data_IF_221348164261
#
_entry.id   IF_221348164261
#
_cell.length_a   1.000
_cell.length_b   1.000
_cell.length_c   1.000
_cell.angle_alpha   90.00
_cell.angle_beta   90.00
_cell.angle_gamma   90.00
#
_symmetry.space_group_name_H-M   'P 1'
#
loop_
_entity.id
_entity.type
_entity.pdbx_description
1 polymer ?
#
# COMPACT_ATOMS: atom_id res chain seq x y z
N UNK A 1 4.12 -0.07 11.23
CA UNK A 1 3.94 0.05 9.72
C UNK A 1 2.93 -0.70 9.10
N UNK A 2 1.56 -0.62 8.41
CA UNK A 2 0.90 -1.38 8.32
C UNK A 2 0.58 -1.25 6.60
N UNK A 3 1.36 -0.59 5.96
CA UNK A 3 1.35 -0.51 4.61
C UNK A 3 3.01 -0.39 3.70
N UNK A 4 3.13 -1.38 3.00
CA UNK A 4 4.30 -1.64 2.48
C UNK A 4 4.57 -1.11 1.17
N UNK A 5 5.20 -0.22 0.66
CA UNK A 5 5.63 0.42 -0.76
C UNK A 5 6.73 -0.45 -1.40
N UNK A 6 6.73 -0.98 -2.29
CA UNK A 6 7.83 -2.30 -3.11
C UNK A 6 8.18 -1.33 -4.56
N UNK A 7 9.10 -0.53 -4.44
CA UNK A 7 9.23 0.43 -6.29
C UNK A 7 10.27 -0.91 -6.77
N UNK A 8 9.31 -1.57 -8.01
CA UNK A 8 9.93 -2.19 -8.74
C UNK A 8 11.05 -1.38 -9.61
N UNK A 9 12.25 -1.59 -9.42
CA UNK A 9 13.00 -0.26 -9.95
C UNK A 9 13.56 -0.68 -11.71
N UNK A 10 12.98 -1.89 -12.02
CA UNK A 10 13.66 -2.74 -13.55
C UNK A 10 12.78 -1.99 -14.68
N UNK A 11 11.23 -1.82 -14.13
CA UNK A 11 10.87 -0.72 -15.20
C UNK A 11 11.20 0.44 -15.29
N UNK A 12 11.72 1.26 -16.51
CA UNK A 12 11.83 2.70 -16.46
C UNK A 12 10.61 3.15 -16.89
N UNK A 13 9.56 2.26 -17.45
CA UNK A 13 8.08 2.69 -18.30
C UNK A 13 6.79 2.54 -17.22
N UNK A 14 6.85 2.21 -16.13
CA UNK A 14 5.71 1.72 -15.55
C UNK A 14 6.03 1.93 -14.05
N UNK A 15 6.93 3.23 -13.68
CA UNK A 15 7.04 3.93 -11.77
C UNK A 15 5.76 3.88 -11.80
N UNK A 16 5.22 2.59 -10.74
CA UNK A 16 3.90 2.64 -10.45
C UNK A 16 4.23 1.22 -9.27
N UNK A 17 4.68 2.24 -8.11
CA UNK A 17 5.23 1.34 -7.42
C UNK A 17 3.93 0.49 -6.60
N UNK A 18 4.20 -0.96 -6.24
CA UNK A 18 3.33 -1.86 -5.45
C UNK A 18 3.04 -1.73 -3.95
N UNK A 19 2.03 -1.60 -3.78
CA UNK A 19 1.85 -1.35 -2.27
C UNK A 19 1.21 -2.75 -1.86
N UNK A 20 1.89 -3.28 -0.71
CA UNK A 20 1.06 -4.41 0.29
C UNK A 20 0.76 -4.10 1.81
N UNK A 21 -0.56 -4.43 1.55
CA UNK A 21 -0.64 -4.18 3.51
C UNK A 21 -0.13 -5.72 4.22
N UNK A 22 0.14 -4.97 5.46
CA UNK A 22 0.63 -5.90 6.60
C UNK A 22 -0.46 -5.87 7.70
N UNK A 23 -0.84 -7.20 7.36
CA UNK A 23 -1.78 -7.75 8.12
C UNK A 23 -1.00 -9.04 9.67
N UNK A 24 -1.79 -8.09 10.03
CA UNK A 24 -0.63 -8.67 11.70
C UNK A 24 1.03 -8.69 11.85
N UNK A 25 1.64 -8.43 10.76
CA UNK A 25 2.99 -8.47 10.79
C UNK A 25 3.20 -9.53 9.69
N UNK A 26 2.38 -10.23 9.56
CA UNK A 26 2.41 -10.67 7.60
C UNK A 26 2.54 -9.65 6.55
N UNK A 27 3.06 -9.45 5.41
CA UNK A 27 2.78 -9.14 3.67
C UNK A 27 1.82 -10.04 3.42
N UNK A 28 0.67 -9.03 3.26
CA UNK A 28 -0.30 -9.69 2.13
C UNK A 28 0.10 -9.97 0.98
N UNK A 29 -0.15 -11.07 0.08
CA UNK A 29 0.54 -11.45 -1.35
C UNK A 29 -0.08 -10.46 -2.39
N UNK A 30 -1.85 -10.32 -1.65
CA UNK A 30 -2.71 -9.34 -2.07
C UNK A 30 -1.99 -7.67 -2.90
N UNK A 31 -1.81 -7.41 -3.70
CA UNK A 31 -1.32 -5.94 -4.14
C UNK A 31 -2.33 -5.17 -3.68
N UNK A 32 -2.22 -4.24 -3.57
CA UNK A 32 -3.07 -2.89 -3.21
C UNK A 32 -2.95 -1.94 -4.46
N UNK A 33 -3.86 -1.02 -4.54
CA UNK A 33 -3.69 -0.04 -5.41
C UNK A 33 -4.25 1.30 -4.37
N UNK A 34 -3.75 2.29 -5.12
CA UNK A 34 -3.98 3.77 -4.24
C UNK A 34 -5.79 3.90 -4.38
N UNK A 35 -6.75 3.35 -3.62
CA UNK A 35 -8.14 3.81 -3.65
C UNK A 35 -8.35 5.42 -3.89
N UNK A 36 -9.62 5.88 -4.32
CA UNK A 36 -9.94 7.16 -4.51
C UNK A 36 -10.04 7.89 -3.09
N UNK A 37 -10.13 9.42 -2.73
CA UNK A 37 -10.75 9.52 -1.46
C UNK A 37 -11.54 9.77 -0.92
N UNK A 38 -12.65 8.93 -1.61
CA UNK A 38 -14.00 8.70 -1.19
C UNK A 38 -14.16 7.50 -0.71
N UNK A 39 -13.50 6.53 -1.19
CA UNK A 39 -13.82 5.30 -1.30
C UNK A 39 -12.53 4.69 -0.21
N UNK A 40 -12.29 4.56 1.00
CA UNK A 40 -10.94 3.87 1.78
C UNK A 40 -10.94 2.89 1.58
N UNK A 41 -9.47 1.81 0.95
CA UNK A 41 -9.26 0.48 1.29
C UNK A 41 -9.87 0.03 2.80
N UNK A 42 -10.36 -0.80 3.14
CA UNK A 42 -10.91 -1.66 4.54
C UNK A 42 -9.96 -3.17 3.88
N UNK A 43 -9.58 -3.55 5.01
CA UNK A 43 -8.57 -4.63 4.67
C UNK A 43 -9.76 -5.66 5.44
N UNK A 44 -10.08 -6.95 4.93
CA UNK A 44 -11.42 -7.66 5.55
C UNK A 44 -10.49 -8.72 6.85
N UNK A 45 -9.40 -8.67 6.87
CA UNK A 45 -8.63 -9.66 7.76
C UNK A 45 -8.38 -8.68 9.17
N UNK A 46 -7.69 -7.65 8.86
CA UNK A 46 -7.79 -7.05 10.25
C UNK A 46 -9.10 -5.90 10.46
N UNK A 47 -9.41 -5.19 9.59
CA UNK A 47 -10.31 -4.45 9.37
C UNK A 47 -9.87 -3.13 9.91
N UNK A 48 -8.74 -2.97 9.33
CA UNK A 48 -8.33 -1.68 9.37
C UNK A 48 -8.74 -0.69 7.88
N UNK A 49 -9.08 0.19 8.09
CA UNK A 49 -9.25 1.12 7.01
C UNK A 49 -8.10 2.12 6.47
N UNK A 50 -7.61 2.07 5.08
CA UNK A 50 -6.73 2.38 4.68
C UNK A 50 -6.68 3.66 3.61
N UNK A 51 -6.81 4.85 3.68
CA UNK A 51 -6.87 5.97 3.25
C UNK A 51 -6.02 6.64 2.41
N UNK A 52 -6.34 6.90 1.46
CA UNK A 52 -5.24 7.63 0.80
C UNK A 52 -4.65 7.89 0.43
N UNK A 53 -4.87 8.99 1.96
CA UNK A 53 -3.61 9.76 2.51
C UNK A 53 -2.16 8.23 3.17
N UNK A 54 -2.86 7.64 4.09
CA UNK A 54 -1.79 6.73 4.12
C UNK A 54 -0.83 6.04 3.28
N UNK A 55 -1.84 5.84 1.46
CA UNK A 55 -0.84 5.11 0.74
C UNK A 55 0.60 6.11 0.54
N UNK A 56 -0.17 7.48 -0.13
CA UNK A 56 0.80 8.50 -0.04
C UNK A 56 1.63 8.81 0.87
N UNK A 57 1.60 8.62 1.90
CA UNK A 57 2.45 8.90 3.22
C UNK A 57 3.50 7.01 3.07
N UNK A 58 2.80 6.00 3.10
CA UNK A 58 3.96 4.86 2.46
C UNK A 58 4.75 5.24 1.20
N UNK A 59 4.68 5.99 0.00
CA UNK A 59 5.24 6.44 -0.49
C UNK A 59 6.50 7.24 -0.51
N UNK A 60 6.04 8.36 -0.15
CA UNK A 60 6.69 9.06 0.32
C UNK A 60 7.39 9.13 1.30
N UNK A 61 7.80 8.40 2.19
CA UNK A 61 8.54 7.74 3.33
C UNK A 61 9.29 6.87 3.14
N UNK A 62 8.87 5.78 2.00
CA UNK A 62 9.60 4.42 1.84
C UNK A 62 9.40 3.43 2.75
N UNK A 63 9.47 2.25 3.16
CA UNK A 63 9.74 1.41 4.01
C UNK A 63 10.65 1.55 4.29
N UNK A 64 10.97 2.05 6.12
CA UNK A 64 12.21 2.27 6.84
C UNK A 64 11.88 0.86 7.53
#
# INVERSE_FOLDING_TARGET
>A
MILKYENDILDEEKSGGHFYHVCQGRVQEKELFVPPPDEPYECPDCGIDLEQEDFLLAQRRGWS
#
